data_IF_684800813609
#
_entry.id   IF_684800813609
#
_cell.length_a   1.000
_cell.length_b   1.000
_cell.length_c   1.000
_cell.angle_alpha   90.00
_cell.angle_beta   90.00
_cell.angle_gamma   90.00
#
_symmetry.space_group_name_H-M   'P 1'
#
loop_
_entity.id
_entity.type
_entity.pdbx_description
1 polymer ?
#
# COMPACT_ATOMS: atom_id res chain seq x y z
N UNK A 1 11.40 18.03 20.24
CA UNK A 1 11.58 17.20 19.05
C UNK A 1 12.77 18.59 18.27
N UNK A 2 13.51 18.44 17.45
CA UNK A 2 14.62 19.27 17.35
C UNK A 2 14.62 19.53 15.79
N UNK A 3 13.65 19.62 14.96
CA UNK A 3 12.81 20.08 13.80
C UNK A 3 13.68 21.48 13.30
N UNK A 4 14.43 21.43 12.68
CA UNK A 4 15.23 22.38 11.90
C UNK A 4 14.76 23.25 10.77
N UNK A 5 13.31 22.77 9.92
CA UNK A 5 12.23 23.16 9.17
C UNK A 5 11.36 24.20 9.75
N UNK A 6 11.09 25.63 9.38
CA UNK A 6 10.53 26.30 9.97
C UNK A 6 8.88 25.33 9.11
N UNK A 7 8.20 25.76 10.74
CA UNK A 7 6.46 24.87 10.71
C UNK A 7 5.64 25.27 9.60
N UNK A 8 5.94 26.55 9.34
CA UNK A 8 4.71 27.08 8.35
C UNK A 8 5.24 26.11 6.74
N UNK A 9 6.99 25.92 6.49
CA UNK A 9 7.31 25.04 5.44
C UNK A 9 7.24 23.50 5.43
N UNK A 10 7.21 22.89 6.59
CA UNK A 10 6.81 21.32 6.91
C UNK A 10 5.30 21.34 7.27
N UNK A 11 4.53 21.99 7.78
CA UNK A 11 2.75 21.83 7.86
C UNK A 11 2.56 22.12 6.25
N UNK A 12 3.10 22.74 5.54
CA UNK A 12 2.95 22.33 3.79
C UNK A 12 2.88 21.15 3.62
N UNK A 13 4.31 20.45 4.42
CA UNK A 13 3.82 18.69 3.52
C UNK A 13 2.94 17.91 4.08
N UNK A 14 2.68 18.27 4.89
CA UNK A 14 1.63 17.81 6.03
C UNK A 14 0.23 17.86 5.35
N UNK A 15 -0.13 19.25 5.07
CA UNK A 15 -1.40 19.98 4.18
C UNK A 15 -1.78 18.96 2.85
N UNK A 16 -0.61 18.70 2.31
CA UNK A 16 -0.71 18.05 1.08
C UNK A 16 -1.39 16.74 0.63
N UNK A 17 -0.80 15.54 2.16
CA UNK A 17 -1.62 14.48 2.49
C UNK A 17 -3.20 14.81 2.47
N UNK A 18 -3.93 15.81 2.92
CA UNK A 18 -5.51 16.00 3.23
C UNK A 18 -6.20 16.03 2.38
N UNK A 19 -7.96 15.67 2.29
CA UNK A 19 -8.37 15.71 1.34
C UNK A 19 -9.36 17.28 1.54
N UNK A 20 -9.45 17.83 0.34
CA UNK A 20 -10.48 19.06 0.89
C UNK A 20 -11.51 19.06 2.20
N UNK A 21 -12.37 18.39 2.62
CA UNK A 21 -12.86 18.39 3.84
C UNK A 21 -12.00 18.10 4.81
N UNK A 22 -11.34 17.28 4.57
CA UNK A 22 -10.01 17.65 6.42
C UNK A 22 -9.56 19.29 6.20
N UNK A 23 -9.03 19.70 4.96
CA UNK A 23 -8.38 21.23 5.32
C UNK A 23 -9.79 22.36 5.59
N UNK A 24 -10.67 21.80 5.23
CA UNK A 24 -12.47 22.37 5.51
C UNK A 24 -12.54 22.36 6.98
N UNK A 25 -11.92 21.42 7.74
CA UNK A 25 -11.97 20.90 9.25
C UNK A 25 -11.37 21.76 9.65
N UNK A 26 -9.90 22.13 9.37
CA UNK A 26 -8.71 22.62 10.03
C UNK A 26 -9.57 24.05 10.12
N UNK A 27 -9.73 24.77 9.07
CA UNK A 27 -10.30 25.79 9.23
C UNK A 27 -11.44 26.12 10.14
N UNK A 28 -12.32 25.25 10.02
CA UNK A 28 -13.42 25.26 11.12
C UNK A 28 -12.68 25.24 12.61
N UNK A 29 -11.79 24.38 13.34
CA UNK A 29 -11.10 23.93 14.20
C UNK A 29 -10.19 25.27 14.51
N UNK A 30 -9.82 26.57 13.90
CA UNK A 30 -9.29 27.55 13.70
C UNK A 30 -9.80 28.43 13.63
N UNK A 31 -11.36 28.30 13.32
CA UNK A 31 -12.23 29.91 13.68
C UNK A 31 -12.06 30.36 11.83
N UNK A 32 -10.94 30.28 11.09
CA UNK A 32 -10.62 30.55 9.75
C UNK A 32 -12.10 31.21 9.09
N UNK A 33 -12.36 32.16 8.67
CA UNK A 33 -13.48 32.49 7.75
C UNK A 33 -13.13 32.71 6.22
N UNK A 34 -14.31 32.27 5.43
CA UNK A 34 -13.69 32.87 3.94
C UNK A 34 -13.17 31.59 2.92
N UNK A 35 -12.88 30.69 3.40
CA UNK A 35 -12.29 29.26 2.83
C UNK A 35 -13.44 28.18 1.82
N UNK A 36 -14.88 28.96 2.03
CA UNK A 36 -15.62 27.87 1.85
C UNK A 36 -15.82 27.43 0.03
N UNK A 37 -15.15 28.57 -0.75
CA UNK A 37 -15.36 28.42 -2.28
C UNK A 37 -13.70 27.71 -2.40
N UNK A 38 -12.74 27.17 -1.61
CA UNK A 38 -11.70 27.67 -2.12
C UNK A 38 -11.20 26.39 -2.43
N UNK A 39 -10.21 25.63 -3.49
CA UNK A 39 -9.69 24.34 -4.02
C UNK A 39 -8.84 24.09 -3.16
N UNK A 40 -8.35 22.97 -3.25
CA UNK A 40 -7.36 21.92 -2.14
C UNK A 40 -5.97 23.15 -2.47
N UNK A 41 -5.32 23.06 -3.34
CA UNK A 41 -4.08 24.23 -3.17
C UNK A 41 -4.17 25.36 -2.67
N UNK A 42 -5.26 26.47 -3.28
CA UNK A 42 -5.81 27.55 -2.37
C UNK A 42 -5.90 27.27 -0.80
N UNK A 43 -6.92 26.24 -0.33
CA UNK A 43 -6.55 26.06 1.08
C UNK A 43 -5.54 25.33 1.53
N UNK A 44 -4.65 24.75 1.25
CA UNK A 44 -3.42 24.74 1.91
C UNK A 44 -2.82 26.12 2.17
N UNK A 45 -2.63 27.44 0.82
CA UNK A 45 -2.62 28.11 0.70
C UNK A 45 -2.72 28.85 1.76
N UNK A 46 -4.16 29.39 1.82
CA UNK A 46 -4.76 30.27 2.55
C UNK A 46 -4.81 29.67 4.28
N UNK A 47 -4.47 28.61 4.73
CA UNK A 47 -4.55 28.10 6.04
C UNK A 47 -3.02 28.58 6.69
N UNK A 48 -1.95 28.61 5.88
CA UNK A 48 -0.52 28.66 5.85
C UNK A 48 -0.42 30.46 6.39
N UNK A 49 -1.30 30.83 5.39
CA UNK A 49 -1.28 32.08 5.66
C UNK A 49 -2.11 33.38 6.26
N UNK A 50 -2.95 32.67 6.99
CA UNK A 50 -4.26 32.51 7.81
C UNK A 50 -4.15 32.34 9.46
N UNK A 51 -3.24 31.59 9.53
CA UNK A 51 -2.71 31.35 11.09
C UNK A 51 -0.91 32.00 11.46
N UNK A 52 -1.62 32.16 13.05
CA UNK A 52 -0.25 32.61 13.43
C UNK A 52 0.85 30.98 14.05
N UNK A 53 2.18 32.38 14.57
CA UNK A 53 3.11 31.07 14.59
C UNK A 53 2.90 30.15 15.65
N UNK A 54 2.21 30.62 16.73
CA UNK A 54 1.03 29.86 17.51
C UNK A 54 0.37 28.44 16.90
N UNK A 55 -0.59 29.51 16.24
CA UNK A 55 -1.40 28.17 15.64
C UNK A 55 -1.12 27.09 15.13
N UNK A 56 -0.16 28.11 14.01
CA UNK A 56 0.96 26.38 13.27
C UNK A 56 1.50 25.73 14.19
N UNK A 57 1.70 26.09 15.25
CA UNK A 57 2.72 25.16 16.06
C UNK A 57 1.33 23.93 16.98
N UNK A 58 0.29 24.55 17.05
CA UNK A 58 -0.72 23.93 17.96
C UNK A 58 -1.42 23.18 16.75
N UNK A 59 -1.21 23.49 15.77
CA UNK A 59 -2.26 22.80 14.49
C UNK A 59 -1.04 21.24 14.31
N UNK A 60 0.25 21.60 14.07
CA UNK A 60 1.22 20.61 13.80
C UNK A 60 1.16 19.75 15.26
N UNK A 61 1.30 20.26 16.34
CA UNK A 61 0.62 19.14 17.25
C UNK A 61 -0.46 18.35 17.59
N UNK A 62 -1.01 18.63 16.83
CA UNK A 62 -2.37 17.95 17.04
C UNK A 62 -2.90 17.18 15.83
N UNK A 63 -1.93 17.08 14.58
CA UNK A 63 -2.47 16.65 13.38
C UNK A 63 -1.46 15.75 12.95
N UNK A 64 0.15 16.23 13.31
CA UNK A 64 0.90 15.49 12.62
C UNK A 64 0.99 13.82 12.78
N UNK A 65 0.39 13.75 14.13
CA UNK A 65 0.62 12.04 14.06
C UNK A 65 -0.43 11.31 13.11
N UNK A 66 -1.62 12.07 13.50
CA UNK A 66 -2.00 11.42 12.33
C UNK A 66 -2.27 11.18 11.02
N UNK A 67 -1.52 12.43 10.34
CA UNK A 67 -1.36 12.77 8.47
C UNK A 67 -0.33 11.46 8.59
N UNK A 68 0.63 11.01 9.36
CA UNK A 68 2.04 10.81 8.75
C UNK A 68 1.53 9.39 9.42
N UNK A 69 0.74 8.83 10.18
CA UNK A 69 0.14 7.26 10.24
C UNK A 69 -0.80 6.87 9.13
N UNK A 70 -1.80 7.83 8.56
CA UNK A 70 -2.00 7.43 7.65
C UNK A 70 -1.55 7.30 5.98
N UNK A 71 -0.32 7.93 5.99
CA UNK A 71 0.78 7.68 4.50
C UNK A 71 1.69 6.22 5.03
N UNK A 72 1.87 6.19 6.06
CA UNK A 72 2.70 5.26 6.40
C UNK A 72 1.45 4.21 6.05
N UNK A 73 0.55 3.89 6.83
CA UNK A 73 -0.29 2.95 6.58
C UNK A 73 -0.80 2.63 5.28
N UNK A 74 -0.87 3.40 3.97
CA UNK A 74 -0.67 3.34 2.92
C UNK A 74 0.52 2.97 2.29
N UNK A 75 1.67 3.55 2.99
CA UNK A 75 3.23 2.71 2.16
C UNK A 75 2.88 1.19 2.67
N UNK A 76 2.54 0.75 3.60
CA UNK A 76 2.62 -0.84 3.97
C UNK A 76 1.77 -1.39 3.23
N UNK A 77 0.41 -0.71 2.91
CA UNK A 77 -0.64 -1.43 2.16
C UNK A 77 -0.23 -1.55 0.65
N UNK A 78 0.66 -0.53 -0.08
CA UNK A 78 1.64 -0.85 -0.95
C UNK A 78 2.45 -1.80 -1.22
N UNK A 79 3.13 -1.90 0.02
CA UNK A 79 4.44 -3.29 -0.03
C UNK A 79 3.73 -4.69 0.06
N UNK A 80 2.14 -4.68 0.85
CA UNK A 80 1.57 -6.13 1.11
C UNK A 80 0.85 -5.99 -0.23
N UNK A 81 0.70 -5.20 -1.32
CA UNK A 81 -0.16 -5.64 -2.62
C UNK A 81 -1.18 -5.41 -1.99
N UNK A 82 -2.28 -4.97 -0.73
CA UNK A 82 -3.49 -4.18 -1.14
C UNK A 82 -3.55 -3.09 -1.21
N UNK A 83 -2.79 -2.38 -1.88
CA UNK A 83 -3.42 -1.02 -1.93
C UNK A 83 -3.35 -0.87 -4.41
N UNK A 84 -3.80 0.18 -4.37
CA UNK A 84 -4.41 -0.30 -6.22
C UNK A 84 -3.15 0.11 -6.98
N UNK A 85 -2.32 0.56 -6.31
CA UNK A 85 -1.23 0.86 -7.14
C UNK A 85 0.45 -0.48 -6.40
N UNK A 86 1.14 -1.23 -7.09
CA UNK A 86 2.02 -1.86 -6.66
C UNK A 86 3.53 -1.11 -6.93
N UNK A 87 4.37 -1.66 -6.81
CA UNK A 87 6.00 -1.25 -6.58
C UNK A 87 6.03 -2.22 -7.32
N UNK A 88 6.93 -1.80 -9.03
CA UNK A 88 6.90 -2.40 -10.05
C UNK A 88 9.06 -2.56 -10.30
N UNK A 89 9.23 -1.42 -9.82
CA UNK A 89 10.78 -1.34 -9.72
C UNK A 89 11.28 -0.55 -8.77
N UNK A 90 12.28 -1.17 -7.77
CA UNK A 90 12.84 -0.02 -7.23
C UNK A 90 14.58 -0.44 -7.90
N UNK A 91 15.06 1.03 -7.84
CA UNK A 91 16.61 1.42 -8.30
C UNK A 91 17.52 1.69 -7.43
N UNK A 92 18.65 1.57 -6.90
CA UNK A 92 19.75 2.25 -5.80
C UNK A 92 20.39 2.70 -7.23
N UNK A 93 20.11 4.66 -7.72
CA UNK A 93 21.11 5.39 -8.31
C UNK A 93 22.31 4.94 -7.99
N UNK A 94 22.51 5.56 -6.82
CA UNK A 94 23.94 6.20 -6.19
C UNK A 94 23.57 5.65 -4.76
N UNK A 95 24.72 4.46 -4.50
CA UNK A 95 24.73 4.55 -3.06
C UNK A 95 24.99 4.96 -2.01
N UNK A 96 26.35 5.94 -3.01
CA UNK A 96 26.74 7.00 -1.91
C UNK A 96 26.79 8.09 -1.30
N UNK A 97 25.38 8.55 -1.96
CA UNK A 97 24.65 9.97 -2.08
C UNK A 97 23.40 9.01 -1.16
N UNK A 98 23.10 7.98 -1.33
CA UNK A 98 22.11 7.33 -1.04
C UNK A 98 20.46 7.31 -1.88
N UNK A 99 20.73 7.48 -3.12
CA UNK A 99 19.92 7.97 -4.15
C UNK A 99 19.15 6.59 -4.64
N UNK A 100 17.66 6.88 -4.51
CA UNK A 100 17.01 5.83 -4.97
C UNK A 100 15.75 6.29 -6.12
N UNK A 101 15.40 5.39 -6.91
CA UNK A 101 14.44 5.49 -7.33
C UNK A 101 12.79 4.48 -7.03
N UNK A 102 12.12 4.59 -7.23
CA UNK A 102 11.02 3.73 -7.34
C UNK A 102 9.87 3.77 -7.97
N UNK A 103 9.83 2.95 -9.29
CA UNK A 103 8.36 2.73 -9.78
C UNK A 103 7.09 2.17 -9.06
N UNK A 104 6.43 2.78 -9.54
CA UNK A 104 4.62 2.57 -9.30
C UNK A 104 4.18 2.56 -10.33
N UNK A 105 3.52 0.98 -10.21
CA UNK A 105 2.44 0.73 -11.60
C UNK A 105 0.90 0.55 -10.54
N UNK A 106 -0.29 1.43 -11.71
CA UNK A 106 -1.70 1.05 -11.27
C UNK A 106 -2.29 0.49 -12.48
N UNK A 107 -3.59 0.94 -12.44
CA UNK A 107 -4.18 0.04 -13.29
C UNK A 107 -4.05 0.83 -14.94
N UNK A 108 -4.01 2.21 -14.74
CA UNK A 108 -3.84 2.85 -16.63
C UNK A 108 -2.65 3.82 -16.29
N UNK A 109 -1.76 4.17 -15.26
CA UNK A 109 -1.01 4.86 -14.52
C UNK A 109 0.40 4.67 -14.11
N UNK A 110 1.53 5.30 -14.04
CA UNK A 110 2.80 4.56 -13.59
C UNK A 110 2.78 6.13 -12.92
N UNK A 111 3.86 5.81 -11.83
CA UNK A 111 4.56 7.09 -10.67
C UNK A 111 5.92 6.54 -10.47
N UNK A 112 6.46 7.35 -10.81
CA UNK A 112 8.07 7.65 -10.34
C UNK A 112 8.06 8.40 -9.01
N UNK A 113 9.09 7.93 -8.29
CA UNK A 113 9.14 8.13 -6.67
C UNK A 113 11.20 8.73 -6.95
N UNK A 114 11.46 9.70 -6.51
CA UNK A 114 13.18 9.69 -6.60
C UNK A 114 13.03 10.27 -4.68
N UNK A 115 13.95 9.72 -4.12
CA UNK A 115 14.69 10.05 -2.77
C UNK A 115 15.79 10.03 -2.89
N UNK A 116 16.61 10.82 -1.72
CA UNK A 116 17.96 10.87 -1.11
C UNK A 116 17.80 11.09 0.42
N UNK A 117 18.53 10.48 1.32
CA UNK A 117 18.46 10.63 2.64
C UNK A 117 19.70 10.61 2.84
N UNK A 118 20.82 11.71 3.29
CA UNK A 118 21.88 11.75 4.10
C UNK A 118 21.96 12.71 5.16
N UNK A 119 22.93 12.35 5.89
CA UNK A 119 23.50 13.60 7.26
C UNK A 119 23.20 14.90 7.04
N UNK A 120 22.98 15.38 5.76
CA UNK A 120 23.32 16.36 5.11
C UNK A 120 21.98 17.27 4.97
N UNK A 121 20.91 16.41 4.81
CA UNK A 121 19.81 16.79 4.04
C UNK A 121 18.38 16.29 5.08
N UNK A 122 18.93 15.34 5.91
CA UNK A 122 18.17 14.41 6.88
C UNK A 122 17.07 15.18 7.28
N UNK A 123 16.91 16.74 7.68
CA UNK A 123 16.04 17.45 8.38
C UNK A 123 15.24 17.99 7.53
N UNK A 124 15.58 17.98 5.46
CA UNK A 124 14.76 18.15 4.59
C UNK A 124 15.24 17.48 3.35
N UNK A 125 14.89 16.13 3.21
CA UNK A 125 15.37 15.53 1.85
C UNK A 125 14.89 15.75 1.10
N UNK A 126 15.83 15.26 -0.19
CA UNK A 126 15.64 15.59 -1.21
C UNK A 126 14.87 14.57 -2.08
N UNK A 127 13.86 14.95 -2.53
CA UNK A 127 12.95 14.28 -2.67
C UNK A 127 12.24 14.76 -4.16
N UNK A 128 11.23 14.02 -5.25
CA UNK A 128 10.70 14.03 -6.23
C UNK A 128 9.24 12.64 -6.17
N UNK A 129 8.68 13.40 -6.91
CA UNK A 129 7.46 11.97 -7.10
C UNK A 129 6.22 12.63 -7.52
N UNK A 130 5.95 11.86 -8.59
CA UNK A 130 5.18 12.54 -10.16
C UNK A 130 3.40 12.46 -9.07
N UNK A 131 3.12 12.07 -8.41
CA UNK A 131 2.36 11.81 -7.38
C UNK A 131 1.55 13.26 -7.09
N UNK A 132 0.46 13.06 -6.92
CA UNK A 132 -0.55 14.49 -6.57
C UNK A 132 -0.29 14.97 -5.52
N UNK A 133 0.26 14.14 -4.30
CA UNK A 133 1.10 14.66 -2.74
C UNK A 133 2.49 15.25 -3.04
N UNK A 134 3.31 13.97 -3.77
CA UNK A 134 4.61 14.23 -4.06
C UNK A 134 5.16 15.12 -4.87
N UNK A 135 4.39 16.25 -5.65
CA UNK A 135 4.96 17.00 -6.52
C UNK A 135 4.27 18.33 -6.36
N UNK A 136 3.79 18.23 -4.90
CA UNK A 136 4.00 19.48 -3.63
C UNK A 136 4.46 19.34 -2.56
N UNK A 137 5.52 18.47 -2.95
CA UNK A 137 6.29 18.35 -1.70
C UNK A 137 5.75 17.57 -0.81
N UNK A 138 4.83 17.23 -0.69
CA UNK A 138 4.19 15.86 0.81
C UNK A 138 4.68 14.94 0.79
N UNK A 139 4.90 14.64 2.08
CA UNK A 139 5.17 13.25 2.64
C UNK A 139 3.95 12.15 2.30
N UNK A 140 4.22 11.66 1.04
CA UNK A 140 3.11 10.58 0.55
C UNK A 140 3.71 9.45 0.69
N UNK A 141 2.63 8.70 0.37
CA UNK A 141 2.55 6.76 0.99
C UNK A 141 3.98 6.37 -0.12
N UNK A 142 4.77 6.71 -1.02
CA UNK A 142 5.82 6.88 -2.27
C UNK A 142 6.89 6.81 -1.37
N UNK A 143 7.10 8.45 -0.71
CA UNK A 143 8.03 9.04 -0.05
C UNK A 143 8.34 7.82 1.54
N UNK A 144 7.59 7.40 2.08
CA UNK A 144 7.28 6.67 3.15
C UNK A 144 8.26 5.18 2.50
N UNK A 145 8.14 4.46 1.34
CA UNK A 145 8.83 3.09 0.74
C UNK A 145 9.71 3.52 0.63
N UNK A 146 10.68 4.72 -0.07
CA UNK A 146 11.25 5.30 0.14
C UNK A 146 12.40 5.33 1.21
N UNK A 147 11.61 5.95 2.38
CA UNK A 147 12.22 5.79 3.95
C UNK A 147 12.48 4.71 4.24
N UNK A 148 11.54 3.56 4.09
CA UNK A 148 11.34 2.27 4.41
C UNK A 148 12.94 1.71 4.03
N UNK A 149 13.13 2.22 2.45
CA UNK A 149 13.82 1.35 1.49
C UNK A 149 15.02 1.75 2.62
N UNK A 150 15.50 2.85 2.48
CA UNK A 150 16.61 3.95 3.20
C UNK A 150 17.17 2.84 4.26
N UNK A 151 15.92 2.82 5.26
CA UNK A 151 16.38 1.67 6.50
C UNK A 151 17.03 0.62 5.83
N UNK A 152 16.36 -0.27 5.26
CA UNK A 152 16.71 -1.69 5.15
C UNK A 152 18.06 -1.24 4.65
N UNK A 153 18.75 -0.60 3.39
CA UNK A 153 19.84 -0.31 3.14
C UNK A 153 21.18 0.22 3.55
N UNK A 154 20.23 0.59 5.32
CA UNK A 154 21.18 1.31 5.99
C UNK A 154 22.03 2.77 5.61
N UNK A 155 21.49 3.87 4.80
CA UNK A 155 21.58 4.65 4.34
C UNK A 155 20.94 5.71 5.59
N UNK A 156 20.13 5.34 6.62
CA UNK A 156 19.63 6.08 7.38
C UNK A 156 19.52 5.12 8.43
N UNK A 157 19.07 5.27 10.35
CA UNK A 157 18.92 5.04 11.38
C UNK A 157 17.95 5.90 11.95
N UNK A 158 16.60 4.95 12.52
CA UNK A 158 16.16 6.04 12.51
C UNK A 158 15.92 6.50 14.10
N UNK A 159 16.84 6.62 14.77
CA UNK A 159 17.03 7.71 15.72
C UNK A 159 17.72 8.19 15.58
N UNK A 160 18.15 8.73 14.18
CA UNK A 160 18.41 10.01 13.47
C UNK A 160 17.59 10.89 12.84
N UNK A 161 16.25 10.43 12.51
CA UNK A 161 15.26 11.05 12.37
C UNK A 161 14.72 11.84 12.72
N UNK A 162 14.82 13.38 12.22
CA UNK A 162 14.42 14.34 13.06
C UNK A 162 13.00 15.56 12.55
N UNK A 163 12.64 14.95 10.92
CA UNK A 163 11.57 15.98 10.69
C UNK A 163 10.32 15.81 11.25
N UNK A 164 9.90 14.53 11.58
CA UNK A 164 8.58 14.08 11.81
C UNK A 164 8.69 13.39 12.67
N UNK A 165 7.32 12.86 13.46
CA UNK A 165 6.99 12.34 14.53
C UNK A 165 6.71 10.98 13.72
N UNK A 166 6.48 9.82 14.50
CA UNK A 166 6.56 8.53 13.72
C UNK A 166 5.97 7.71 14.76
N UNK A 167 4.64 7.13 14.33
CA UNK A 167 3.88 6.00 15.16
C UNK A 167 4.85 5.16 16.63
N UNK A 168 4.43 4.75 16.97
CA UNK A 168 5.52 4.22 18.37
C UNK A 168 5.52 2.72 17.65
N UNK A 169 4.27 1.95 16.51
CA UNK A 169 4.21 0.79 16.55
C UNK A 169 5.53 0.76 15.33
N UNK A 170 5.86 2.07 14.67
CA UNK A 170 6.44 2.07 13.47
C UNK A 170 7.80 1.14 13.21
N UNK A 171 8.83 1.10 14.09
CA UNK A 171 10.06 0.55 14.18
C UNK A 171 9.90 -1.23 14.24
N UNK A 172 8.87 -1.31 14.68
CA UNK A 172 8.20 -3.17 14.82
C UNK A 172 7.47 -3.49 13.38
N UNK A 173 7.02 -2.54 12.80
CA UNK A 173 6.15 -3.03 11.42
C UNK A 173 7.31 -2.96 10.40
N UNK A 174 8.43 -2.20 10.31
CA UNK A 174 9.68 -2.37 9.57
C UNK A 174 10.58 -3.49 9.57
N UNK A 175 10.52 -3.89 11.18
CA UNK A 175 11.25 -5.19 11.01
C UNK A 175 10.77 -6.35 10.61
N UNK A 176 9.38 -6.24 10.43
CA UNK A 176 8.65 -7.66 9.33
C UNK A 176 9.34 -7.32 8.08
N UNK A 177 9.43 -6.21 7.30
CA UNK A 177 9.95 -5.91 6.03
C UNK A 177 11.44 -6.35 5.57
N UNK A 178 11.29 -7.45 4.62
CA UNK A 178 12.67 -7.62 4.17
C UNK A 178 12.70 -7.74 2.73
N UNK A 179 14.00 -7.13 2.52
CA UNK A 179 14.70 -6.65 1.06
C UNK A 179 15.61 -7.96 0.46
N UNK A 180 14.72 -8.05 -0.46
CA UNK A 180 15.31 -9.22 -1.53
C UNK A 180 16.06 -8.80 -2.84
N UNK A 181 17.40 -9.20 -2.83
CA UNK A 181 17.78 -8.87 -4.59
C UNK A 181 17.71 -10.40 -5.15
N UNK A 182 17.18 -10.20 -6.16
CA UNK A 182 17.22 -11.43 -6.95
C UNK A 182 18.53 -11.37 -8.06
N UNK A 183 19.28 -12.50 -7.66
CA UNK A 183 20.62 -12.31 -8.70
C UNK A 183 19.96 -13.15 -9.98
N UNK A 184 20.60 -11.95 -10.99
CA UNK A 184 19.80 -13.01 -12.25
C UNK A 184 21.04 -13.01 -12.52
N UNK A 185 21.56 -14.65 -12.92
CA UNK A 185 22.32 -15.47 -12.84
C UNK A 185 23.63 -15.14 -14.28
N UNK A 186 23.44 -14.00 -14.81
CA UNK A 186 24.39 -13.39 -15.60
C UNK A 186 25.43 -12.86 -14.78
N UNK A 187 26.72 -13.75 -15.27
CA UNK A 187 27.79 -12.75 -14.47
C UNK A 187 28.86 -11.87 -15.18
N UNK A 188 27.81 -11.07 -15.67
CA UNK A 188 28.24 -9.92 -16.48
C UNK A 188 27.71 -8.52 -16.86
N UNK A 189 26.94 -8.13 -15.81
CA UNK A 189 26.61 -7.26 -15.45
C UNK A 189 26.55 -6.63 -13.46
N UNK A 190 27.77 -6.32 -13.38
CA UNK A 190 27.83 -5.60 -11.63
C UNK A 190 26.94 -4.33 -11.91
N UNK A 191 25.33 -4.68 -11.55
CA UNK A 191 24.86 -4.09 -10.49
C UNK A 191 23.20 -3.37 -11.12
N UNK A 192 22.48 -4.55 -11.11
CA UNK A 192 21.00 -4.05 -11.14
C UNK A 192 20.67 -5.65 -10.99
N UNK A 193 20.63 -6.26 -9.54
CA UNK A 193 19.55 -7.48 -9.05
C UNK A 193 18.19 -6.38 -8.74
N UNK A 194 17.25 -6.87 -9.48
CA UNK A 194 15.72 -7.08 -8.72
C UNK A 194 15.88 -6.90 -7.67
N UNK A 195 15.22 -5.92 -7.16
CA UNK A 195 15.36 -5.47 -5.77
C UNK A 195 13.63 -5.51 -4.96
N UNK A 196 12.86 -6.07 -3.84
CA UNK A 196 12.05 -6.23 -4.22
C UNK A 196 11.41 -6.42 -2.04
N UNK A 197 10.53 -5.48 -2.05
CA UNK A 197 10.01 -5.15 -0.39
C UNK A 197 8.90 -6.45 -0.18
N UNK A 198 9.24 -7.20 0.73
CA UNK A 198 8.05 -8.24 1.33
C UNK A 198 8.13 -7.77 2.90
N UNK A 199 6.71 -7.80 3.21
CA UNK A 199 6.50 -8.27 4.46
C UNK A 199 6.04 -9.20 4.96
N UNK A 200 6.94 -10.04 5.38
CA UNK A 200 6.51 -11.43 6.02
C UNK A 200 6.00 -11.61 7.05
N UNK A 201 5.72 -10.60 7.63
CA UNK A 201 4.30 -10.88 9.03
C UNK A 201 2.49 -11.09 7.92
N UNK A 202 2.72 -10.45 6.89
CA UNK A 202 1.96 -10.43 6.14
C UNK A 202 1.69 -11.49 5.63
N UNK A 203 0.36 -12.33 5.09
CA UNK A 203 -0.22 -12.99 4.44
C UNK A 203 0.31 -13.64 2.91
N UNK A 204 0.30 -11.68 2.47
CA UNK A 204 0.87 -11.67 1.27
C UNK A 204 1.92 -12.37 0.40
N UNK A 205 3.24 -12.57 1.20
CA UNK A 205 4.42 -13.17 1.06
C UNK A 205 4.19 -14.51 0.12
N UNK A 206 3.17 -15.22 1.46
CA UNK A 206 2.76 -16.65 0.58
C UNK A 206 1.80 -16.42 -0.33
N UNK A 207 1.02 -15.77 -0.19
CA UNK A 207 0.03 -15.59 -1.59
C UNK A 207 0.91 -15.02 -2.92
N UNK A 208 2.13 -14.43 -2.85
CA UNK A 208 2.96 -13.41 -3.75
C UNK A 208 4.01 -15.11 -4.34
N UNK A 209 4.03 -16.18 -3.99
CA UNK A 209 4.55 -17.22 -4.70
C UNK A 209 3.27 -17.75 -5.61
N UNK A 210 2.28 -17.79 -5.80
CA UNK A 210 1.31 -18.02 -6.39
C UNK A 210 0.23 -17.15 -7.25
N UNK A 211 1.02 -15.85 -7.11
CA UNK A 211 0.22 -14.65 -8.18
C UNK A 211 0.59 -14.81 -9.48
N UNK A 212 -0.78 -14.77 -10.27
CA UNK A 212 -0.64 -14.73 -11.73
C UNK A 212 -0.61 -16.60 -11.96
N UNK A 213 -0.95 -17.80 -11.05
CA UNK A 213 -0.92 -19.40 -11.25
C UNK A 213 -2.14 -19.69 -10.69
N UNK A 214 -2.60 -20.52 -11.67
CA UNK A 214 -3.77 -21.37 -11.24
C UNK A 214 -3.66 -22.16 -9.74
N UNK A 215 -5.05 -21.96 -8.68
CA UNK A 215 -4.42 -22.54 -7.52
C UNK A 215 -6.09 -22.96 -7.20
N UNK A 216 -5.77 -23.81 -6.28
CA UNK A 216 -6.41 -24.50 -4.79
C UNK A 216 -7.00 -23.91 -3.97
N UNK A 217 -8.01 -23.43 -3.43
CA UNK A 217 -8.30 -23.62 -2.17
C UNK A 217 -8.86 -24.80 -1.79
N UNK A 218 -8.07 -25.40 -1.11
CA UNK A 218 -8.69 -27.16 -1.01
C UNK A 218 -9.76 -27.00 0.44
N UNK A 219 -9.60 -25.78 1.31
CA UNK A 219 -10.58 -25.33 2.45
C UNK A 219 -10.53 -24.00 2.83
N UNK A 220 -11.63 -22.72 2.60
CA UNK A 220 -11.94 -22.32 3.23
C UNK A 220 -13.37 -21.84 4.02
N UNK A 221 -13.61 -21.43 4.68
CA UNK A 221 -14.90 -21.18 5.83
C UNK A 221 -15.31 -19.34 5.25
N UNK A 222 -16.18 -19.34 4.52
CA UNK A 222 -17.22 -18.07 4.23
C UNK A 222 -17.32 -17.19 5.12
N UNK A 223 -16.74 -16.03 5.58
CA UNK A 223 -17.16 -14.98 6.13
C UNK A 223 -18.46 -13.87 5.98
N UNK A 224 -17.78 -13.87 4.81
CA UNK A 224 -18.79 -12.56 4.25
C UNK A 224 -19.26 -12.66 2.67
N UNK A 225 -20.39 -12.63 2.39
CA UNK A 225 -20.63 -12.62 0.72
C UNK A 225 -21.87 -11.53 0.89
N UNK A 226 -20.96 -10.21 -0.74
CA UNK A 226 -21.08 -9.09 -1.26
C UNK A 226 -21.29 -9.64 -2.58
N UNK A 227 -22.47 -8.72 -2.50
CA UNK A 227 -23.31 -8.79 -4.21
C UNK A 227 -23.23 -7.27 -4.77
N UNK A 228 -21.94 -7.46 -6.27
CA UNK A 228 -21.07 -6.40 -6.76
C UNK A 228 -22.70 -6.12 -7.88
N UNK A 229 -22.22 -5.06 -8.22
CA UNK A 229 -22.84 -4.89 -9.72
C UNK A 229 -21.33 -3.77 -10.68
N UNK A 230 -21.24 -4.06 -12.39
CA UNK A 230 -20.34 -3.40 -13.09
C UNK A 230 -21.35 -2.89 -14.29
N UNK A 231 -21.16 -2.43 -14.32
CA UNK A 231 -21.80 -1.34 -15.44
C UNK A 231 -20.45 -1.33 -16.68
N UNK A 232 -20.37 -2.23 -18.25
CA UNK A 232 -19.53 -1.78 -18.97
C UNK A 232 -20.28 -1.54 -20.60
N UNK A 233 -20.45 -0.60 -20.86
CA UNK A 233 -20.65 -0.43 -22.51
C UNK A 233 -22.48 -0.77 -22.32
N UNK A 234 -23.18 -0.94 -21.33
CA UNK A 234 -24.43 -0.46 -21.22
C UNK A 234 -25.09 -2.18 -20.78
N UNK A 235 -23.97 -2.92 -20.62
CA UNK A 235 -23.98 -4.50 -19.85
C UNK A 235 -23.87 -4.43 -18.64
N UNK A 236 -24.82 -5.02 -17.61
CA UNK A 236 -24.94 -5.39 -16.17
C UNK A 236 -24.54 -6.36 -16.15
N UNK A 237 -23.28 -6.48 -15.58
CA UNK A 237 -22.72 -7.92 -14.43
C UNK A 237 -22.70 -7.89 -13.27
N UNK A 238 -23.96 -9.17 -12.83
CA UNK A 238 -23.95 -9.16 -11.55
C UNK A 238 -22.59 -10.43 -11.02
N UNK A 239 -21.59 -9.96 -9.70
CA UNK A 239 -20.96 -11.03 -9.56
C UNK A 239 -20.90 -10.58 -7.67
N UNK A 240 -20.28 -11.68 -7.65
CA UNK A 240 -20.60 -11.68 -5.84
C UNK A 240 -18.77 -11.87 -5.40
N UNK A 241 -18.70 -10.55 -4.37
CA UNK A 241 -17.52 -11.34 -3.25
C UNK A 241 -17.41 -11.78 -2.69
N UNK A 242 -16.57 -13.19 -2.25
CA UNK A 242 -16.42 -13.80 -1.12
C UNK A 242 -15.38 -13.87 -0.35
N UNK A 243 -15.62 -13.32 1.01
CA UNK A 243 -14.48 -13.32 1.84
C UNK A 243 -14.17 -14.38 2.78
N UNK A 244 -13.02 -15.56 2.38
CA UNK A 244 -12.93 -16.88 3.34
C UNK A 244 -11.63 -16.14 4.71
N UNK A 245 -12.51 -16.86 5.42
CA UNK A 245 -10.85 -17.16 6.04
C UNK A 245 -10.70 -18.87 6.14
N UNK A 246 -9.28 -18.97 7.40
CA UNK A 246 -8.85 -19.91 7.81
C UNK A 246 -8.59 -20.76 6.11
N UNK A 247 -7.93 -20.80 5.39
CA UNK A 247 -7.61 -21.18 4.00
C UNK A 247 -6.33 -21.70 3.98
N UNK A 248 -6.71 -22.87 3.52
CA UNK A 248 -5.62 -23.66 2.62
C UNK A 248 -5.32 -23.52 1.36
N UNK A 249 -4.48 -22.72 1.25
CA UNK A 249 -4.24 -22.94 -0.57
C UNK A 249 -2.58 -23.48 -0.70
N UNK A 250 -2.84 -23.75 -2.34
CA UNK A 250 -1.69 -24.36 -3.22
C UNK A 250 -1.97 -24.65 -4.37
N UNK A 251 -0.95 -24.76 -4.85
CA UNK A 251 -0.67 -25.02 -6.61
C UNK A 251 -2.22 -26.07 -7.07
N UNK A 252 -2.43 -25.36 -7.95
CA UNK A 252 -3.87 -26.35 -8.78
C UNK A 252 -3.16 -27.54 -9.33
N UNK A 253 -3.69 -28.77 -8.93
CA UNK A 253 -3.23 -30.16 -9.01
C UNK A 253 -3.93 -30.89 -9.97
N UNK A 254 -3.57 -31.38 -10.50
CA UNK A 254 -4.49 -32.22 -11.78
C UNK A 254 -4.78 -34.09 -11.38
N UNK A 255 -3.92 -34.46 -10.63
CA UNK A 255 -4.04 -35.82 -10.40
C UNK A 255 -3.82 -36.02 -8.56
N UNK A 256 -4.26 -36.32 -7.85
CA UNK A 256 -4.38 -36.81 -6.62
C UNK A 256 -2.95 -37.02 -6.10
N UNK A 257 -2.45 -37.86 -6.95
CA UNK A 257 -0.38 -38.30 -6.31
C UNK A 257 0.35 -36.58 -6.39
N UNK A 258 -0.08 -36.16 -7.13
CA UNK A 258 0.72 -34.85 -7.25
C UNK A 258 0.48 -33.56 -6.02
N UNK A 259 -0.61 -34.29 -5.21
CA UNK A 259 -0.96 -32.89 -3.66
C UNK A 259 0.51 -33.57 -2.82
N UNK A 260 0.91 -32.09 -2.26
CA UNK A 260 2.02 -32.36 -1.07
C UNK A 260 1.61 -31.29 -0.37
N UNK A 261 1.59 -31.90 1.11
CA UNK A 261 1.36 -30.68 1.89
C UNK A 261 2.40 -30.04 2.37
N UNK A 262 3.46 -30.38 1.82
CA UNK A 262 4.40 -28.85 2.29
C UNK A 262 4.41 -27.84 1.19
N UNK A 263 3.48 -28.44 0.20
CA UNK A 263 3.21 -27.19 -1.00
C UNK A 263 1.89 -25.93 -0.41
N UNK A 264 1.50 -26.56 0.59
CA UNK A 264 -0.22 -25.83 1.21
C UNK A 264 0.68 -24.55 2.35
N UNK A 265 -0.27 -23.64 1.86
CA UNK A 265 0.02 -22.37 2.82
C UNK A 265 -1.05 -21.90 3.60
N UNK A 266 -1.25 -21.53 4.72
CA UNK A 266 -2.15 -21.04 5.40
C UNK A 266 -2.43 -19.53 5.41
N UNK A 267 -3.70 -19.23 4.75
CA UNK A 267 -4.00 -17.90 5.08
C UNK A 267 -5.16 -17.64 5.54
N UNK A 268 -5.08 -16.88 6.59
CA UNK A 268 -6.09 -16.37 7.67
C UNK A 268 -7.12 -15.54 6.88
N UNK A 269 -7.13 -14.33 6.09
CA UNK A 269 -7.93 -13.95 4.95
C UNK A 269 -7.72 -13.61 3.01
N UNK A 270 -9.02 -14.07 2.34
CA UNK A 270 -8.33 -14.38 1.50
C UNK A 270 -9.94 -13.53 0.76
N UNK A 271 -9.95 -12.90 -0.15
CA UNK A 271 -11.30 -12.75 -1.50
C UNK A 271 -11.53 -13.64 -2.49
N UNK A 272 -11.90 -14.24 -2.83
CA UNK A 272 -12.74 -14.65 -4.09
C UNK A 272 -13.63 -14.37 -5.15
N UNK A 273 -13.44 -13.59 -5.92
CA UNK A 273 -15.10 -13.80 -6.83
C UNK A 273 -15.03 -14.85 -7.76
N UNK A 274 -16.96 -14.81 -8.02
CA UNK A 274 -17.54 -15.91 -8.42
C UNK A 274 -19.09 -15.02 -9.46
N UNK A 275 -19.15 -15.87 -10.11
CA UNK A 275 -20.34 -15.09 -11.38
C UNK A 275 -21.91 -15.08 -10.60
N UNK A 276 -22.77 -14.64 -10.71
CA UNK A 276 -23.67 -15.05 -10.28
C UNK A 276 -24.39 -16.27 -10.03
N UNK A 277 -24.29 -16.65 -11.34
CA UNK A 277 -24.10 -18.23 -12.26
C UNK A 277 -24.29 -19.04 -11.14
N UNK A 278 -22.25 -19.14 -10.51
CA UNK A 278 -22.10 -20.24 -9.59
C UNK A 278 -22.84 -19.63 -8.08
N UNK A 279 -22.63 -18.35 -8.00
CA UNK A 279 -24.00 -18.53 -6.88
C UNK A 279 -25.07 -18.72 -6.60
N UNK A 280 -26.01 -18.90 -7.47
CA UNK A 280 -27.41 -19.40 -7.51
C UNK A 280 -27.17 -20.90 -7.69
N UNK A 281 -26.51 -21.30 -8.34
CA UNK A 281 -25.89 -23.07 -8.59
C UNK A 281 -25.87 -23.61 -7.01
N UNK A 282 -25.12 -22.83 -6.24
CA UNK A 282 -24.35 -23.27 -5.65
C UNK A 282 -24.92 -22.93 -4.14
N UNK A 283 -25.80 -21.91 -3.81
CA UNK A 283 -26.39 -21.48 -2.87
C UNK A 283 -25.44 -20.79 -1.41
N UNK A 284 -24.14 -20.52 -1.69
CA UNK A 284 -23.40 -20.11 -0.93
C UNK A 284 -23.72 -19.20 0.26
N UNK A 285 -23.44 -19.53 1.58
CA UNK A 285 -23.79 -18.96 2.86
C UNK A 285 -22.97 -18.93 3.33
N UNK A 286 -22.89 -17.27 4.66
CA UNK A 286 -21.98 -17.26 5.89
C UNK A 286 -21.94 -18.59 6.67
N UNK A 287 -20.39 -19.19 6.54
CA UNK A 287 -20.31 -20.13 7.65
C UNK A 287 -19.74 -21.29 6.64
N UNK A 288 -20.16 -21.54 5.53
CA UNK A 288 -20.19 -22.49 4.44
C UNK A 288 -18.47 -22.77 4.58
N UNK A 289 -18.19 -23.98 4.32
CA UNK A 289 -16.82 -24.22 4.17
C UNK A 289 -16.62 -24.68 2.50
N UNK A 290 -15.84 -24.06 1.85
CA UNK A 290 -15.75 -24.43 0.75
C UNK A 290 -14.85 -24.51 0.04
N UNK A 291 -13.87 -25.72 -1.15
CA UNK A 291 -13.21 -25.97 -1.81
C UNK A 291 -13.67 -25.42 -3.25
N UNK A 292 -12.09 -24.61 -3.95
CA UNK A 292 -12.51 -24.02 -5.23
C UNK A 292 -11.33 -24.06 -5.88
N UNK A 293 -11.24 -24.02 -7.37
CA UNK A 293 -10.22 -23.77 -7.85
C UNK A 293 -10.09 -22.33 -8.89
N UNK A 294 -9.20 -21.85 -9.00
CA UNK A 294 -9.14 -20.35 -9.77
C UNK A 294 -7.79 -19.98 -10.13
N UNK A 295 -7.83 -18.87 -10.70
CA UNK A 295 -6.81 -18.15 -10.54
C UNK A 295 -6.35 -16.90 -9.66
N UNK A 296 -5.08 -17.06 -8.83
CA UNK A 296 -4.26 -15.76 -8.09
C UNK A 296 -3.67 -15.22 -8.95
N UNK A 297 -4.91 -13.40 -8.59
CA UNK A 297 -4.54 -12.36 -9.52
C UNK A 297 -4.16 -10.81 -8.47
N UNK A 298 -3.70 -10.09 -9.13
CA UNK A 298 -3.80 -9.31 -8.08
C UNK A 298 -5.30 -8.37 -8.99
N UNK A 299 -5.96 -7.62 -8.32
CA UNK A 299 -7.06 -6.84 -8.77
C UNK A 299 -6.71 -5.73 -8.21
N UNK A 300 -7.25 -4.24 -9.58
CA UNK A 300 -7.03 -2.94 -8.59
C UNK A 300 -7.48 -2.73 -8.13
N UNK A 301 -8.63 -3.62 -7.56
CA UNK A 301 -9.76 -2.54 -6.41
C UNK A 301 -9.70 -3.84 -5.18
N UNK A 302 -9.47 -4.53 -5.46
CA UNK A 302 -9.76 -5.73 -4.00
C UNK A 302 -7.87 -6.47 -3.92
N UNK A 303 -7.40 -5.56 -4.05
CA UNK A 303 -5.87 -6.64 -3.71
C UNK A 303 -6.07 -8.11 -4.55
N UNK A 304 -4.65 -8.70 -4.05
CA UNK A 304 -5.02 -10.38 -4.01
C UNK A 304 -6.20 -10.91 -3.75
N UNK A 305 -6.73 -11.82 -5.20
CA UNK A 305 -7.87 -12.27 -5.33
C UNK A 305 -8.02 -13.57 -5.92
N UNK A 306 -8.67 -14.51 -5.37
CA UNK A 306 -8.93 -15.73 -6.46
C UNK A 306 -9.90 -15.29 -7.39
N UNK A 307 -9.57 -15.40 -8.76
CA UNK A 307 -10.87 -14.82 -10.48
C UNK A 307 -10.68 -16.41 -10.98
N UNK A 308 -11.20 -16.47 -11.92
CA UNK A 308 -11.55 -17.35 -13.23
C UNK A 308 -12.07 -18.51 -12.12
N UNK A 309 -13.29 -18.62 -11.52
CA UNK A 309 -13.28 -19.89 -10.66
C UNK A 309 -14.78 -20.18 -11.85
N UNK A 310 -14.37 -21.46 -11.62
CA UNK A 310 -15.31 -22.46 -12.80
C UNK A 310 -16.55 -23.46 -11.88
N UNK A 311 -16.18 -23.42 -10.59
CA UNK A 311 -17.00 -24.95 -10.09
C UNK A 311 -16.43 -24.64 -8.56
N UNK A 312 -17.93 -24.45 -7.57
CA UNK A 312 -17.21 -25.09 -6.49
C UNK A 312 -17.53 -26.20 -5.87
N UNK A 313 -16.58 -26.29 -4.76
CA UNK A 313 -17.65 -28.00 -4.08
C UNK A 313 -17.49 -27.25 -2.78
N UNK A 314 -19.16 -27.45 -1.73
CA UNK A 314 -18.99 -27.37 -0.42
C UNK A 314 -18.72 -28.30 0.18
N UNK A 315 -17.63 -28.37 1.34
CA UNK A 315 -17.06 -29.75 2.36
C UNK A 315 -17.93 -29.85 3.40
#
# INVERSE_FOLDING_TARGET
MNRQIDDKKYLNYLLQSLNVDDLKQICRDFEIKGYSKLKKSDLVEFILDSLSEEELEDLILQKELEIISDEINLAFKKVNGEDRESISEIKIINPKNHEMEITFKGFNWDVSSYLSITPKNINDPERDCDCRIGSNMGLCSHFWIGFILSLKEGFLKLNDWTLTKLPEDFEDRVKSIKMTTADTGDKQAKGTGKITLVDESSDSVELMKFLNNSVTIYEGKIEEITQRESEFQGNITIFYHITLKDIRLGPRIYRKGDFREEDIVNIEILKIRISEKIQSENKLNVKDKISVNGKLEKDNFWGIIVKNIRKIQKL
#
